data_IF_220067490608
#
_entry.id   IF_220067490608
#
_cell.length_a   1.000
_cell.length_b   1.000
_cell.length_c   1.000
_cell.angle_alpha   90.00
_cell.angle_beta   90.00
_cell.angle_gamma   90.00
#
_symmetry.space_group_name_H-M   'P 1'
#
loop_
_entity.id
_entity.type
_entity.pdbx_description
1 polymer ?
#
# COMPACT_ATOMS: atom_id res chain seq x y z
N UNK A 1 -12.73 27.64 -21.77
CA UNK A 1 -12.88 25.97 -21.32
C UNK A 1 -13.24 25.39 -21.73
N UNK A 2 -13.34 24.17 -22.57
CA UNK A 2 -14.03 23.14 -22.99
C UNK A 2 -13.74 22.26 -22.03
N UNK A 3 -15.58 22.16 -21.27
CA UNK A 3 -15.28 20.96 -19.93
C UNK A 3 -15.91 19.67 -20.57
N UNK A 4 -15.29 18.72 -20.89
CA UNK A 4 -15.47 17.31 -21.30
C UNK A 4 -16.89 17.32 -21.31
N UNK A 5 -17.55 16.67 -21.83
CA UNK A 5 -18.87 16.07 -21.58
C UNK A 5 -18.81 15.22 -20.53
N UNK A 6 -18.66 14.38 -20.04
CA UNK A 6 -18.42 13.17 -19.12
C UNK A 6 -18.28 14.20 -18.17
N UNK A 7 -17.39 15.41 -17.66
CA UNK A 7 -17.49 15.92 -16.45
C UNK A 7 -18.89 16.47 -15.91
N UNK A 8 -19.21 17.15 -16.51
CA UNK A 8 -20.93 17.23 -16.80
C UNK A 8 -21.94 16.11 -16.60
N UNK A 9 -21.92 15.01 -17.15
CA UNK A 9 -22.41 13.82 -16.67
C UNK A 9 -22.58 13.09 -15.30
N UNK A 10 -20.92 13.54 -14.91
CA UNK A 10 -20.49 12.80 -13.38
C UNK A 10 -21.32 13.75 -12.24
N UNK A 11 -20.99 15.26 -12.54
CA UNK A 11 -21.43 15.84 -11.52
C UNK A 11 -23.08 15.93 -11.73
N UNK A 12 -23.70 15.56 -12.77
CA UNK A 12 -25.21 15.56 -12.43
C UNK A 12 -25.61 14.20 -11.80
N UNK A 13 -24.87 12.88 -12.17
CA UNK A 13 -25.04 11.70 -11.34
C UNK A 13 -24.91 12.23 -9.95
N UNK A 14 -23.66 12.74 -10.07
CA UNK A 14 -23.54 12.89 -8.68
C UNK A 14 -24.49 13.82 -7.59
N UNK A 15 -25.14 14.98 -7.88
CA UNK A 15 -26.28 15.29 -7.80
C UNK A 15 -27.26 14.66 -7.65
N UNK A 16 -27.49 13.75 -8.53
CA UNK A 16 -29.12 13.01 -8.72
C UNK A 16 -28.60 11.68 -7.48
N UNK A 17 -27.44 11.60 -6.86
CA UNK A 17 -27.21 10.18 -6.07
C UNK A 17 -26.49 10.53 -5.34
N UNK A 18 -26.88 11.29 -4.32
CA UNK A 18 -25.93 11.61 -3.00
C UNK A 18 -25.54 11.14 -2.17
N UNK A 19 -26.41 10.14 -1.86
CA UNK A 19 -25.39 9.34 -0.78
C UNK A 19 -24.57 8.11 -1.53
N UNK A 20 -25.11 7.54 -2.56
CA UNK A 20 -24.31 6.66 -3.28
C UNK A 20 -22.69 7.80 -3.87
N UNK A 21 -23.03 9.29 -3.93
CA UNK A 21 -21.68 9.70 -4.07
C UNK A 21 -20.63 9.82 -2.81
N UNK A 22 -21.62 9.96 -1.41
CA UNK A 22 -20.31 9.89 -0.47
C UNK A 22 -20.06 8.34 0.00
N UNK A 23 -20.92 7.21 0.02
CA UNK A 23 -20.47 6.14 0.36
C UNK A 23 -19.17 5.61 -0.80
N UNK A 24 -19.30 6.32 -2.19
CA UNK A 24 -18.36 5.76 -2.97
C UNK A 24 -16.74 7.00 -2.71
N UNK A 25 -16.84 7.59 -2.03
CA UNK A 25 -15.96 8.82 -1.73
C UNK A 25 -15.34 8.33 -0.31
N UNK A 26 -16.22 7.74 0.63
CA UNK A 26 -15.85 7.14 2.31
C UNK A 26 -14.77 5.84 1.83
N UNK A 27 -15.33 5.31 0.68
CA UNK A 27 -14.76 3.96 0.03
C UNK A 27 -13.57 4.21 -0.62
N UNK A 28 -13.68 5.39 -1.57
CA UNK A 28 -12.14 5.27 -2.30
C UNK A 28 -10.83 5.71 -1.10
N UNK A 29 -11.51 6.54 0.24
CA UNK A 29 -10.44 7.01 0.88
C UNK A 29 -10.17 6.13 2.06
N UNK A 30 -10.98 4.99 2.14
CA UNK A 30 -10.75 3.81 2.75
C UNK A 30 -9.80 3.28 2.50
N UNK A 31 -10.05 3.36 1.32
CA UNK A 31 -8.88 2.33 0.62
C UNK A 31 -7.20 2.79 -0.10
N UNK A 32 -7.47 4.13 0.33
CA UNK A 32 -6.31 4.57 -0.10
C UNK A 32 -5.22 4.67 1.40
N UNK A 33 -5.70 4.95 2.26
CA UNK A 33 -5.40 5.17 3.71
C UNK A 33 -5.17 3.61 3.99
N UNK A 34 -6.01 2.88 3.83
CA UNK A 34 -5.26 1.69 3.60
C UNK A 34 -4.13 0.90 3.01
N UNK A 35 -4.15 1.34 2.19
CA UNK A 35 -2.52 1.18 1.04
C UNK A 35 -1.59 1.98 1.65
N UNK A 36 -1.97 3.18 2.31
CA UNK A 36 -0.95 3.91 2.58
C UNK A 36 -0.32 2.91 3.98
N UNK A 37 -1.01 2.49 4.57
CA UNK A 37 -1.19 2.24 5.95
C UNK A 37 0.19 0.85 5.82
N UNK A 38 -0.41 -0.08 4.62
CA UNK A 38 0.23 -1.30 4.39
C UNK A 38 1.76 -1.19 4.18
N UNK A 39 1.49 -0.10 2.52
CA UNK A 39 2.96 0.20 2.47
C UNK A 39 3.85 0.70 3.45
N UNK A 40 3.23 1.58 4.24
CA UNK A 40 4.38 2.29 5.81
C UNK A 40 4.66 0.96 6.47
N UNK A 41 3.83 0.30 6.49
CA UNK A 41 4.94 -1.43 7.22
C UNK A 41 5.03 -2.03 6.59
N UNK A 42 5.14 -1.45 5.29
CA UNK A 42 6.04 -2.81 4.74
C UNK A 42 7.92 -1.95 3.98
N UNK A 43 7.91 -0.44 3.44
CA UNK A 43 8.51 0.14 2.99
C UNK A 43 10.04 0.68 4.06
N UNK A 44 9.10 1.25 4.88
CA UNK A 44 9.84 1.87 5.51
C UNK A 44 10.89 0.77 6.51
N UNK A 45 12.25 1.16 7.11
CA UNK A 45 12.40 0.59 8.04
C UNK A 45 12.35 1.40 9.79
N UNK A 46 11.76 0.25 10.77
CA UNK A 46 11.13 0.29 11.61
C UNK A 46 11.76 2.13 12.19
N UNK A 47 10.49 2.90 12.27
CA UNK A 47 10.48 4.20 12.61
C UNK A 47 10.96 4.21 14.25
N UNK A 48 11.34 5.41 14.88
CA UNK A 48 11.69 5.42 16.05
C UNK A 48 10.53 6.54 16.63
N UNK A 49 9.85 6.25 18.12
CA UNK A 49 8.83 6.75 18.67
C UNK A 49 9.08 8.45 18.16
N UNK A 50 10.27 8.91 18.59
CA UNK A 50 10.54 10.34 18.35
C UNK A 50 10.67 11.00 16.88
N UNK A 51 10.75 10.26 15.90
CA UNK A 51 10.78 10.29 13.99
C UNK A 51 9.30 10.60 14.19
N UNK A 52 8.57 9.31 14.46
CA UNK A 52 7.12 9.13 14.64
C UNK A 52 6.30 10.34 15.02
N UNK A 53 6.37 11.18 15.97
CA UNK A 53 6.10 12.36 16.39
C UNK A 53 6.16 13.52 15.95
N UNK A 54 7.58 13.91 15.67
CA UNK A 54 8.06 14.74 14.85
C UNK A 54 7.13 14.83 13.31
N UNK A 55 7.28 13.74 12.35
CA UNK A 55 6.12 13.60 11.51
C UNK A 55 5.11 14.17 11.99
N UNK A 56 4.12 13.51 12.97
CA UNK A 56 3.31 13.68 13.11
C UNK A 56 2.83 15.30 13.33
N UNK A 57 3.77 15.33 14.03
CA UNK A 57 3.75 17.16 14.36
C UNK A 57 3.66 18.58 13.22
N UNK A 58 4.95 17.96 12.53
CA UNK A 58 4.69 18.39 10.57
C UNK A 58 3.71 18.66 9.91
N UNK A 59 3.01 16.93 10.10
CA UNK A 59 2.10 17.19 9.01
C UNK A 59 0.98 18.02 9.16
N UNK A 60 0.57 17.29 10.66
CA UNK A 60 -0.65 17.67 11.02
C UNK A 60 -0.44 19.26 11.46
N UNK A 61 0.52 20.01 11.22
CA UNK A 61 0.40 21.84 11.54
C UNK A 61 0.46 22.27 9.94
N UNK A 62 0.78 21.47 8.63
CA UNK A 62 0.81 21.70 8.19
C UNK A 62 -0.32 21.82 7.15
N UNK A 63 -1.34 20.69 7.72
CA UNK A 63 -2.88 20.15 7.37
C UNK A 63 -3.74 21.66 7.72
N UNK A 64 -3.33 22.32 9.27
CA UNK A 64 -3.46 23.11 10.00
C UNK A 64 -3.83 24.39 9.55
N UNK A 65 -2.56 25.02 9.10
CA UNK A 65 -2.16 25.67 8.42
C UNK A 65 -2.99 26.23 7.16
N UNK A 66 -2.98 25.27 6.34
CA UNK A 66 -3.64 24.91 5.09
C UNK A 66 -5.00 25.32 5.00
N UNK A 67 -5.76 24.55 5.83
CA UNK A 67 -7.12 24.18 6.42
C UNK A 67 -7.50 25.73 6.44
N UNK A 68 -6.85 26.77 7.84
CA UNK A 68 -7.15 27.60 8.03
C UNK A 68 -7.15 28.88 7.28
N UNK A 69 -6.54 28.90 5.60
CA UNK A 69 -5.70 30.02 4.55
C UNK A 69 -7.57 29.96 4.57
N UNK A 70 -8.15 30.98 4.14
CA UNK A 70 -9.23 31.76 4.00
C UNK A 70 -9.09 31.45 2.56
N UNK A 71 -9.35 30.45 1.73
CA UNK A 71 -9.53 30.27 0.37
C UNK A 71 -11.14 30.69 -0.17
N UNK A 72 -10.99 31.78 -1.15
CA UNK A 72 -12.14 32.04 -1.14
C UNK A 72 -12.74 31.31 -2.53
N UNK A 73 -14.12 30.84 -2.29
CA UNK A 73 -14.51 29.73 -3.14
C UNK A 73 -14.14 30.10 -4.68
N UNK A 74 -14.12 31.16 -4.98
CA UNK A 74 -13.91 31.43 -6.23
C UNK A 74 -12.53 31.20 -7.04
N UNK A 75 -11.25 30.88 -6.12
CA UNK A 75 -10.26 30.38 -6.83
C UNK A 75 -10.33 29.01 -6.38
N UNK A 76 -11.26 28.34 -7.20
CA UNK A 76 -11.15 26.56 -7.61
C UNK A 76 -9.91 26.00 -7.49
N UNK A 77 -9.16 26.52 -8.47
CA UNK A 77 -7.66 26.16 -8.11
C UNK A 77 -6.67 26.21 -7.41
N UNK A 78 -6.96 26.91 -5.85
CA UNK A 78 -6.44 26.84 -5.12
C UNK A 78 -6.86 26.12 -4.10
N UNK A 79 -8.65 26.16 -4.26
CA UNK A 79 -9.12 25.06 -3.44
C UNK A 79 -8.61 23.68 -4.14
N UNK A 80 -8.59 23.29 -5.06
CA UNK A 80 -8.24 21.94 -5.18
C UNK A 80 -6.67 21.63 -5.07
N UNK A 81 -5.83 22.65 -5.21
CA UNK A 81 -4.70 22.42 -4.70
C UNK A 81 -4.21 22.15 -3.16
N UNK A 82 -5.45 23.10 -2.50
CA UNK A 82 -4.98 22.83 -0.82
C UNK A 82 -5.69 21.47 -0.37
N UNK A 83 -6.75 21.05 -1.10
CA UNK A 83 -7.40 20.03 -0.79
C UNK A 83 -6.49 18.88 -1.36
N UNK A 84 -5.41 19.10 -2.34
CA UNK A 84 -4.64 17.95 -2.59
C UNK A 84 -3.68 17.50 -1.76
N UNK A 85 -2.86 18.71 -1.48
CA UNK A 85 -1.94 18.84 -0.22
C UNK A 85 -2.39 18.23 1.23
N UNK A 86 -3.79 18.39 1.71
CA UNK A 86 -4.36 17.60 2.82
C UNK A 86 -4.40 16.56 2.84
N UNK A 87 -4.97 16.03 1.41
CA UNK A 87 -5.07 14.59 1.35
C UNK A 87 -3.60 13.72 1.34
N UNK A 88 -2.81 14.64 0.68
CA UNK A 88 -1.38 14.06 0.52
C UNK A 88 -0.92 14.01 2.06
N UNK A 89 -0.91 14.79 2.62
CA UNK A 89 -0.66 14.70 4.37
C UNK A 89 -1.38 13.45 4.80
N UNK A 90 -2.36 13.78 5.07
CA UNK A 90 -3.08 12.39 5.27
C UNK A 90 -3.18 11.25 4.97
N UNK A 91 -2.65 10.84 3.94
CA UNK A 91 -1.66 9.59 3.27
C UNK A 91 -0.43 9.39 3.99
N UNK A 92 -0.14 10.62 4.13
CA UNK A 92 1.44 10.67 4.38
C UNK A 92 1.57 10.00 6.26
N UNK A 93 0.34 10.73 7.08
CA UNK A 93 0.03 10.16 8.14
C UNK A 93 0.30 8.85 8.19
N UNK A 94 -0.95 8.21 7.90
CA UNK A 94 -1.02 6.51 8.30
C UNK A 94 0.08 5.53 7.25
N UNK A 95 0.31 6.32 6.47
CA UNK A 95 2.24 5.46 5.93
C UNK A 95 2.98 5.42 7.08
N UNK A 96 3.31 6.65 7.76
CA UNK A 96 4.23 6.72 8.78
C UNK A 96 3.17 5.99 9.85
N UNK A 97 2.28 5.66 10.78
CA UNK A 97 1.77 5.15 11.19
C UNK A 97 1.71 3.57 10.80
N UNK A 98 2.12 3.34 10.06
CA UNK A 98 1.55 1.64 9.08
C UNK A 98 3.47 0.99 9.62
N UNK A 99 4.53 2.46 9.68
CA UNK A 99 5.83 1.96 9.53
C UNK A 99 5.99 1.62 11.30
N UNK A 100 5.29 2.41 12.25
CA UNK A 100 5.63 2.52 13.38
C UNK A 100 5.12 1.29 14.02
N UNK A 101 3.39 0.95 14.03
CA UNK A 101 3.41 -0.60 14.46
C UNK A 101 4.08 -1.69 13.77
N UNK A 102 4.93 -1.55 12.55
CA UNK A 102 6.18 -2.41 12.20
C UNK A 102 7.23 -2.65 13.74
N UNK A 103 7.29 -1.76 14.08
CA UNK A 103 8.71 -1.79 15.33
C UNK A 103 8.00 -2.10 16.36
N UNK A 104 7.13 -2.23 16.66
CA UNK A 104 5.96 -2.67 17.41
C UNK A 104 5.88 -3.89 17.81
N UNK A 105 5.49 -4.75 16.58
CA UNK A 105 5.35 -6.33 16.25
C UNK A 105 6.83 -6.98 16.27
N UNK A 106 8.27 -6.44 16.03
CA UNK A 106 9.16 -6.72 16.49
C UNK A 106 9.88 -6.92 17.31
N UNK A 107 9.33 -5.95 18.24
CA UNK A 107 9.68 -6.35 19.55
C UNK A 107 8.65 -6.29 20.58
N UNK A 108 7.81 -6.32 20.75
CA UNK A 108 7.16 -7.37 21.19
C UNK A 108 7.64 -9.12 20.98
N UNK A 109 7.35 -9.46 20.33
CA UNK A 109 8.27 -10.65 20.07
C UNK A 109 9.44 -10.77 20.87
N UNK A 110 10.25 -9.75 21.53
CA UNK A 110 11.42 -10.11 23.02
C UNK A 110 10.40 -10.05 24.27
N UNK A 111 9.10 -9.59 24.65
CA UNK A 111 8.99 -9.45 26.09
C UNK A 111 7.91 -10.70 25.85
N UNK A 112 8.47 -11.69 26.01
CA UNK A 112 7.39 -12.92 26.95
C UNK A 112 8.40 -13.27 27.84
N UNK A 113 8.20 -13.56 28.66
CA UNK A 113 8.58 -13.75 30.16
C UNK A 113 9.36 -12.28 30.88
N UNK A 114 8.41 -11.51 31.29
CA UNK A 114 8.49 -10.78 32.50
C UNK A 114 7.52 -10.88 33.89
N UNK A 115 7.44 -11.90 33.54
CA UNK A 115 6.43 -13.17 35.28
C UNK A 115 7.38 -12.31 36.07
N UNK A 116 7.11 -11.51 36.86
CA UNK A 116 7.55 -11.55 38.21
C UNK A 116 7.85 -12.40 39.22
N UNK A 117 9.16 -12.68 39.86
CA UNK A 117 9.38 -12.82 41.13
C UNK A 117 9.04 -14.23 41.59
N UNK A 118 10.42 -15.28 41.47
CA UNK A 118 10.85 -16.16 42.64
C UNK A 118 12.44 -16.08 43.02
N UNK A 119 13.07 -15.29 43.94
CA UNK A 119 14.32 -15.77 44.29
C UNK A 119 14.36 -16.92 45.01
N UNK A 120 14.78 -17.66 44.63
CA UNK A 120 15.53 -19.04 45.14
C UNK A 120 17.18 -19.19 45.10
N UNK A 121 17.88 -18.99 45.44
CA UNK A 121 18.96 -19.22 45.65
C UNK A 121 19.08 -20.68 45.68
N UNK A 122 19.73 -21.68 44.82
CA UNK A 122 20.58 -22.95 45.42
C UNK A 122 21.30 -23.13 44.36
N UNK A 123 22.54 -23.34 44.83
CA UNK A 123 23.47 -23.93 43.95
C UNK A 123 23.28 -25.33 43.61
N UNK A 124 23.89 -26.20 42.64
CA UNK A 124 23.76 -27.74 42.49
C UNK A 124 24.11 -27.95 40.57
N UNK A 125 25.10 -28.30 40.70
CA UNK A 125 26.00 -28.35 38.80
C UNK A 125 25.29 -29.37 38.11
N UNK A 126 23.77 -28.90 37.76
CA UNK A 126 23.42 -29.33 36.84
C UNK A 126 22.64 -27.86 35.63
N UNK A 127 23.51 -26.74 36.04
CA UNK A 127 23.24 -25.77 34.98
C UNK A 127 24.34 -25.56 34.21
N UNK A 128 25.68 -26.20 33.86
CA UNK A 128 26.04 -26.51 32.61
C UNK A 128 25.57 -27.44 31.39
N UNK A 129 25.28 -28.21 31.96
CA UNK A 129 24.72 -28.69 30.97
C UNK A 129 23.32 -27.87 29.86
N UNK A 130 22.49 -27.33 30.90
CA UNK A 130 21.82 -26.14 30.01
C UNK A 130 22.34 -25.06 29.24
N UNK A 131 23.63 -24.54 29.62
CA UNK A 131 23.90 -23.47 28.97
C UNK A 131 24.81 -23.66 27.71
N UNK A 132 25.16 -24.79 27.94
CA UNK A 132 26.16 -25.46 26.30
C UNK A 132 24.84 -25.84 25.46
N UNK A 133 23.58 -26.37 25.62
CA UNK A 133 22.35 -26.29 24.86
C UNK A 133 21.99 -24.59 24.22
N UNK A 134 22.21 -24.12 25.02
CA UNK A 134 21.30 -23.09 25.02
C UNK A 134 22.60 -21.68 23.97
N UNK A 135 24.00 -22.32 24.34
CA UNK A 135 25.07 -21.45 23.57
C UNK A 135 24.74 -22.26 21.91
N UNK A 136 23.98 -22.98 21.85
CA UNK A 136 24.02 -23.82 20.32
C UNK A 136 22.72 -23.15 19.83
N UNK A 137 21.74 -22.91 20.26
CA UNK A 137 21.07 -22.51 20.02
C UNK A 137 20.78 -20.94 19.63
N UNK A 138 21.37 -20.19 20.67
CA UNK A 138 21.77 -18.50 20.54
C UNK A 138 23.28 -18.89 18.98
N UNK A 139 23.55 -19.68 18.43
CA UNK A 139 24.42 -19.58 17.31
C UNK A 139 23.70 -19.76 16.00
N UNK A 140 23.03 -20.42 16.26
CA UNK A 140 21.44 -21.27 15.46
C UNK A 140 20.57 -19.49 15.23
N UNK A 141 20.30 -19.33 16.05
CA UNK A 141 19.31 -17.67 16.21
C UNK A 141 20.30 -16.65 15.50
N UNK A 142 21.86 -16.77 15.95
CA UNK A 142 22.45 -15.84 15.34
C UNK A 142 22.54 -16.01 13.72
N UNK A 143 22.61 -17.31 13.41
CA UNK A 143 22.50 -17.72 11.82
C UNK A 143 21.74 -17.39 11.13
N UNK A 144 20.68 -17.10 11.58
CA UNK A 144 19.33 -17.03 11.11
C UNK A 144 19.09 -15.04 11.00
N UNK A 145 19.55 -14.68 11.99
CA UNK A 145 19.36 -13.24 12.37
C UNK A 145 20.19 -12.69 10.89
N UNK A 146 21.01 -13.30 10.25
CA UNK A 146 21.97 -13.48 9.76
C UNK A 146 21.62 -13.46 8.00
N UNK A 147 20.22 -14.12 8.32
CA UNK A 147 20.19 -14.24 6.57
C UNK A 147 18.45 -13.58 6.70
N UNK A 148 18.16 -12.77 7.32
CA UNK A 148 17.25 -11.99 7.17
C UNK A 148 17.36 -10.55 6.43
N UNK A 149 18.79 -10.77 5.56
CA UNK A 149 19.26 -9.60 4.56
C UNK A 149 18.92 -9.72 3.47
N UNK A 150 17.56 -10.23 3.28
CA UNK A 150 16.95 -10.25 1.86
C UNK A 150 16.64 -9.04 1.61
N UNK A 151 17.28 -8.07 1.07
CA UNK A 151 17.05 -6.63 0.20
C UNK A 151 15.59 -6.36 0.76
N UNK A 152 15.96 -5.69 1.49
CA UNK A 152 15.01 -4.28 1.87
C UNK A 152 15.02 -3.37 0.56
N UNK A 153 16.31 -3.33 -0.30
CA UNK A 153 15.90 -2.89 -1.29
C UNK A 153 15.44 -3.27 -2.97
N UNK A 154 15.32 -4.72 -2.80
CA UNK A 154 13.74 -5.29 -3.31
C UNK A 154 12.76 -4.96 -2.86
N UNK A 155 12.43 -5.40 -1.86
CA UNK A 155 10.83 -5.07 -0.94
C UNK A 155 10.73 -3.52 -1.80
N UNK A 156 11.49 -2.40 -1.52
CA UNK A 156 11.40 -1.15 -1.88
C UNK A 156 10.76 -0.73 -3.47
N UNK A 157 11.66 -1.41 -4.41
CA UNK A 157 11.85 -1.64 -5.43
C UNK A 157 10.38 -1.95 -5.89
N UNK A 158 9.60 -3.16 -5.62
CA UNK A 158 8.26 -3.97 -5.86
C UNK A 158 7.40 -2.79 -5.14
N UNK A 159 6.97 -1.97 -4.08
CA UNK A 159 6.43 -1.29 -3.59
C UNK A 159 6.63 0.32 -4.33
N UNK A 160 8.01 0.73 -5.07
CA UNK A 160 8.11 1.97 -5.62
C UNK A 160 7.28 1.56 -7.29
N UNK A 161 7.62 0.19 -7.90
CA UNK A 161 6.61 0.03 -8.82
C UNK A 161 5.05 -0.19 -8.68
N UNK A 162 4.66 -0.46 -8.10
CA UNK A 162 3.32 -0.60 -7.43
C UNK A 162 2.66 0.80 -7.11
N UNK A 163 3.57 1.40 -6.20
CA UNK A 163 3.29 3.36 -6.12
C UNK A 163 3.04 3.59 -7.74
N UNK A 164 3.85 3.20 -8.35
CA UNK A 164 4.54 3.84 -10.13
C UNK A 164 3.34 3.67 -10.94
N UNK A 165 2.46 2.18 -10.54
CA UNK A 165 0.90 2.12 -11.48
C UNK A 165 0.25 2.04 -11.27
N UNK A 166 0.26 3.16 -9.93
CA UNK A 166 -1.30 3.71 -9.82
C UNK A 166 -1.66 4.98 -10.62
N UNK A 167 -0.68 5.73 -10.44
CA UNK A 167 -0.58 7.08 -11.42
C UNK A 167 -0.76 6.80 -12.98
N UNK A 168 0.17 5.72 -13.37
CA UNK A 168 -0.27 4.86 -15.03
C UNK A 168 -1.56 4.51 -15.22
N UNK A 169 -2.24 4.10 -14.31
CA UNK A 169 -3.47 3.18 -14.42
C UNK A 169 -4.41 4.52 -14.43
N UNK A 170 -4.34 5.49 -13.32
CA UNK A 170 -5.00 6.71 -13.58
C UNK A 170 -5.07 7.73 -14.61
N UNK A 171 -3.81 8.00 -15.45
CA UNK A 171 -3.53 8.87 -16.59
C UNK A 171 -4.06 8.01 -17.96
N UNK A 172 -3.82 6.50 -17.83
CA UNK A 172 -4.69 5.31 -19.15
C UNK A 172 -5.81 5.37 -18.71
N UNK A 173 -6.81 5.88 -17.86
CA UNK A 173 -8.26 5.95 -17.57
C UNK A 173 -8.82 7.16 -18.05
N UNK A 174 -8.06 8.67 -17.86
CA UNK A 174 -8.55 9.50 -18.52
C UNK A 174 -7.97 9.81 -19.80
N UNK A 175 -7.07 9.28 -20.49
CA UNK A 175 -6.83 9.13 -21.74
C UNK A 175 -7.89 8.42 -22.53
N UNK A 176 -8.30 6.81 -22.26
CA UNK A 176 -8.96 5.89 -22.68
C UNK A 176 -10.57 6.83 -22.72
N UNK A 177 -10.97 7.66 -21.71
CA UNK A 177 -12.15 8.46 -21.65
C UNK A 177 -12.30 9.34 -22.47
N UNK A 178 -11.33 10.67 -22.57
CA UNK A 178 -10.86 11.27 -23.69
C UNK A 178 -11.11 11.39 -25.15
N UNK A 179 -10.46 9.61 -25.65
CA UNK A 179 -10.68 9.01 -27.17
C UNK A 179 -11.88 8.44 -27.20
N UNK A 180 -12.36 7.94 -26.48
CA UNK A 180 -13.67 7.21 -26.17
C UNK A 180 -14.79 8.18 -26.61
N UNK A 181 -14.35 9.65 -26.04
CA UNK A 181 -15.77 10.90 -25.97
C UNK A 181 -15.33 11.25 -28.14
N UNK A 182 -14.32 11.30 -27.96
CA UNK A 182 -14.09 11.67 -29.44
C UNK A 182 -13.98 10.91 -30.62
N UNK A 183 -14.73 9.93 -30.36
CA UNK A 183 -15.11 8.93 -31.79
C UNK A 183 -14.60 7.76 -31.52
N UNK A 184 -13.21 7.65 -31.22
CA UNK A 184 -12.25 6.30 -31.80
C UNK A 184 -13.33 5.52 -30.78
N UNK A 185 -13.41 4.35 -31.56
CA UNK A 185 -13.75 2.60 -31.15
C UNK A 185 -12.57 1.80 -30.69
N UNK A 186 -11.62 1.84 -31.24
CA UNK A 186 -10.50 0.78 -30.84
C UNK A 186 -9.59 1.16 -30.15
N UNK A 187 -9.04 2.66 -30.09
CA UNK A 187 -8.03 3.10 -28.90
C UNK A 187 -8.28 3.03 -27.64
N UNK A 188 -9.47 3.12 -27.17
CA UNK A 188 -9.76 3.64 -25.92
C UNK A 188 -9.83 2.10 -25.46
N UNK A 189 -10.58 1.54 -26.11
CA UNK A 189 -9.90 -0.37 -25.49
C UNK A 189 -8.58 -0.91 -25.35
N UNK A 190 -7.39 -0.47 -26.43
CA UNK A 190 -5.85 -0.61 -25.91
C UNK A 190 -5.80 0.25 -24.51
N UNK A 191 -5.95 1.37 -24.61
CA UNK A 191 -5.47 2.16 -23.23
C UNK A 191 -6.11 1.84 -22.01
N UNK A 192 -7.66 1.09 -22.31
CA UNK A 192 -8.50 0.23 -21.01
C UNK A 192 -7.61 -0.97 -20.62
N UNK A 193 -7.68 -1.36 -21.64
CA UNK A 193 -6.86 -3.03 -21.06
C UNK A 193 -5.16 -2.75 -21.06
N UNK A 194 -4.64 -1.79 -21.64
CA UNK A 194 -3.17 -1.19 -20.72
C UNK A 194 -3.01 -0.85 -19.48
N UNK A 195 -4.07 -0.07 -19.09
CA UNK A 195 -4.20 0.49 -17.61
C UNK A 195 -4.67 -0.58 -16.85
N UNK A 196 -5.69 -1.54 -17.24
CA UNK A 196 -5.86 -2.51 -16.09
C UNK A 196 -4.38 -3.73 -15.79
N UNK A 197 -3.92 -3.71 -17.26
CA UNK A 197 -2.85 -4.60 -16.96
C UNK A 197 -1.48 -3.97 -16.44
N UNK A 198 -1.31 -2.62 -16.42
CA UNK A 198 -0.41 -1.90 -15.14
C UNK A 198 -1.13 -1.92 -13.64
N UNK A 199 -2.48 -2.15 -13.47
CA UNK A 199 -3.17 -2.30 -12.21
C UNK A 199 -3.01 -3.65 -11.94
N UNK A 200 -3.25 -4.65 -12.71
CA UNK A 200 -2.56 -5.87 -12.04
C UNK A 200 -1.18 -6.34 -12.22
N UNK A 201 -0.23 -6.21 -13.21
CA UNK A 201 1.04 -5.90 -12.61
C UNK A 201 1.17 -5.48 -11.52
N UNK A 202 0.89 -4.28 -11.09
CA UNK A 202 0.89 -3.52 -9.43
C UNK A 202 0.31 -4.38 -8.91
N UNK A 203 -0.64 -4.83 -8.21
CA UNK A 203 -1.57 -6.00 -7.83
C UNK A 203 -0.13 -7.31 -7.14
N UNK A 204 0.05 -7.75 -8.63
CA UNK A 204 1.36 -8.76 -8.41
C UNK A 204 2.35 -8.36 -8.00
N UNK A 205 2.83 -7.58 -7.62
CA UNK A 205 4.27 -6.88 -6.95
C UNK A 205 3.92 -6.66 -5.77
N UNK A 206 2.60 -6.09 -5.49
CA UNK A 206 2.15 -6.19 -3.96
C UNK A 206 2.00 -7.49 -3.25
N UNK A 207 1.62 -8.76 -3.63
CA UNK A 207 1.52 -10.16 -3.45
C UNK A 207 2.81 -10.75 -4.00
N UNK A 208 3.56 -10.40 -4.22
CA UNK A 208 4.93 -10.89 -4.06
C UNK A 208 6.21 -9.87 -3.16
N UNK A 209 5.86 -8.74 -3.10
CA UNK A 209 6.30 -7.74 -1.61
C UNK A 209 5.62 -8.46 -0.52
N UNK A 210 4.69 -9.12 -0.73
CA UNK A 210 4.20 -9.96 0.86
C UNK A 210 4.01 -11.43 0.85
N UNK A 211 4.83 -11.90 -0.38
CA UNK A 211 5.25 -13.33 -0.13
C UNK A 211 6.68 -13.88 0.43
N UNK A 212 6.58 -14.17 1.71
CA UNK A 212 7.55 -14.64 2.58
C UNK A 212 8.50 -15.62 1.62
N UNK A 213 8.29 -15.96 0.17
CA UNK A 213 9.03 -17.08 -0.38
C UNK A 213 10.08 -16.23 -0.81
N UNK A 214 11.37 -16.58 -0.84
CA UNK A 214 12.30 -15.95 -1.37
C UNK A 214 12.10 -16.30 -2.98
N UNK A 215 12.27 -15.26 -3.90
CA UNK A 215 12.14 -15.25 -5.44
C UNK A 215 13.11 -16.23 -6.13
N UNK A 216 13.03 -17.79 -6.40
CA UNK A 216 14.11 -18.38 -7.25
C UNK A 216 14.06 -17.31 -8.30
N UNK A 217 15.28 -17.36 -8.77
CA UNK A 217 15.74 -16.87 -10.18
C UNK A 217 14.56 -17.24 -11.40
N UNK A 218 14.19 -16.32 -12.29
CA UNK A 218 13.55 -17.10 -13.37
C UNK A 218 13.87 -18.33 -14.28
N UNK A 219 15.24 -18.06 -14.31
CA UNK A 219 16.02 -18.95 -15.30
C UNK A 219 16.44 -20.54 -14.56
N UNK A 220 16.26 -20.82 -13.20
CA UNK A 220 16.10 -21.87 -12.59
C UNK A 220 14.79 -22.67 -12.17
N UNK A 221 13.56 -21.90 -12.91
CA UNK A 221 12.00 -22.54 -12.56
C UNK A 221 11.57 -23.47 -13.70
N UNK A 222 11.08 -24.40 -13.35
CA UNK A 222 10.33 -25.35 -14.36
C UNK A 222 9.31 -24.95 -15.15
N UNK A 223 9.20 -25.34 -16.10
CA UNK A 223 7.97 -24.42 -16.84
C UNK A 223 6.62 -25.11 -15.92
N UNK A 224 5.99 -26.02 -15.46
CA UNK A 224 4.57 -26.11 -14.16
C UNK A 224 5.39 -25.26 -13.12
N UNK A 225 6.63 -24.65 -12.91
CA UNK A 225 5.97 -23.90 -11.46
C UNK A 225 6.39 -22.28 -12.34
N UNK A 226 6.88 -22.26 -13.08
CA UNK A 226 6.57 -20.92 -14.32
C UNK A 226 5.23 -20.27 -14.12
N UNK A 227 4.49 -21.63 -14.60
CA UNK A 227 2.65 -21.07 -15.09
C UNK A 227 1.97 -21.05 -13.58
N UNK A 228 2.58 -21.66 -12.56
CA UNK A 228 2.09 -21.88 -11.52
C UNK A 228 2.25 -20.27 -10.51
N UNK A 229 3.07 -19.71 -10.93
CA UNK A 229 3.78 -18.67 -10.70
C UNK A 229 2.88 -17.12 -11.07
N UNK A 230 2.44 -17.50 -12.77
CA UNK A 230 1.65 -16.88 -13.28
C UNK A 230 0.03 -16.75 -13.05
N UNK A 231 -0.49 -18.12 -12.06
CA UNK A 231 -1.65 -18.16 -11.61
C UNK A 231 -2.24 -16.97 -10.74
N UNK A 232 -1.23 -16.49 -9.97
CA UNK A 232 -1.67 -15.45 -9.30
C UNK A 232 -2.17 -14.22 -9.65
N UNK A 233 -1.16 -13.80 -10.91
CA UNK A 233 -1.07 -12.75 -12.04
C UNK A 233 -2.90 -12.90 -12.38
N UNK A 234 -2.58 -13.72 -13.26
CA UNK A 234 -4.28 -14.27 -14.36
C UNK A 234 -5.53 -13.76 -13.09
N UNK A 235 -5.49 -14.66 -11.71
CA UNK A 235 -6.30 -14.64 -11.06
C UNK A 235 -6.62 -12.91 -9.86
N UNK A 236 -5.40 -12.22 -10.15
CA UNK A 236 -5.34 -10.87 -10.10
C UNK A 236 -6.51 -10.09 -11.02
N UNK A 237 -6.08 -10.29 -12.74
CA UNK A 237 -6.02 -9.69 -13.53
C UNK A 237 -7.77 -10.30 -13.71
N UNK A 238 -8.56 -11.24 -13.50
CA UNK A 238 -9.34 -11.51 -13.85
C UNK A 238 -10.76 -11.31 -12.65
N UNK A 239 -10.09 -10.95 -11.12
CA UNK A 239 -10.59 -10.10 -10.28
C UNK A 239 -10.90 -8.98 -10.66
N UNK A 240 -9.89 -8.10 -11.17
CA UNK A 240 -10.05 -6.54 -11.55
C UNK A 240 -10.82 -6.73 -12.91
N UNK A 241 -10.94 -7.53 -13.73
CA UNK A 241 -11.90 -7.39 -15.12
C UNK A 241 -13.14 -7.72 -13.95
N UNK A 242 -13.63 -8.50 -13.12
CA UNK A 242 -14.85 -8.89 -12.79
C UNK A 242 -15.34 -8.00 -12.14
N UNK A 243 -14.75 -7.07 -11.16
CA UNK A 243 -15.42 -5.44 -10.05
C UNK A 243 -15.67 -4.71 -11.11
N UNK A 244 -14.55 -4.68 -12.22
CA UNK A 244 -15.05 -3.40 -13.70
C UNK A 244 -16.61 -3.74 -13.89
N UNK A 245 -16.78 -5.13 -14.42
CA UNK A 245 -17.78 -5.66 -15.20
C UNK A 245 -19.03 -5.30 -14.50
N UNK A 246 -18.83 -5.51 -12.99
CA UNK A 246 -19.70 -5.23 -12.25
C UNK A 246 -20.24 -3.82 -12.13
N UNK A 247 -19.19 -3.19 -12.08
CA UNK A 247 -18.80 -1.52 -11.91
C UNK A 247 -19.62 -0.84 -13.24
N UNK A 248 -19.31 -1.30 -14.17
CA UNK A 248 -20.12 -0.70 -15.47
C UNK A 248 -21.95 -1.13 -15.78
N UNK A 249 -21.96 -2.45 -15.47
CA UNK A 249 -23.44 -3.13 -15.55
C UNK A 249 -24.23 -2.15 -13.99
N UNK A 250 -23.68 -2.08 -13.06
CA UNK A 250 -24.48 -0.92 -12.38
C UNK A 250 -24.65 1.10 -13.36
N UNK A 251 -23.60 1.15 -13.95
CA UNK A 251 -22.96 2.38 -14.71
C UNK A 251 -24.11 2.49 -15.87
N UNK A 252 -24.19 1.51 -15.98
CA UNK A 252 -24.86 1.72 -17.38
C UNK A 252 -26.74 1.40 -17.20
#
# INVERSE_FOLDING_TARGET
MIFNPLHIRLSRWAAQNIIAARLLFAFTEFLRISIAFYLGKALIPTLSIQEYLVVCIALVSLSYVLINQKTKRSNFKKYFQNGFVIMSCSWLLFFSTGSFFSNQESNSTTFSVLANDVQTTQKSGLLAETLEKNKIDIKTKKKEKKKMSFSTKRKILYGLLFLLSLPLTFLGLVYACGLGCSGYVFWPWVLYILSFGALAAGLFFLVKLFSKKKPRKYRDLSKREKWKAWKPFFVSWLIVLAVIGVFLLFAT
#
